data_IF_167819427492
#
_entry.id   IF_167819427492
#
_cell.length_a   1.000
_cell.length_b   1.000
_cell.length_c   1.000
_cell.angle_alpha   90.00
_cell.angle_beta   90.00
_cell.angle_gamma   90.00
#
_symmetry.space_group_name_H-M   'P 1'
#
loop_
_entity.id
_entity.type
_entity.pdbx_description
1 polymer ?
#
# COMPACT_ATOMS: atom_id res chain seq x y z
N UNK A 1 24.07 -28.63 -5.01
CA UNK A 1 22.76 -27.81 -5.28
C UNK A 1 22.43 -26.30 -4.65
N UNK A 2 22.81 -25.52 -5.27
CA UNK A 2 22.79 -24.30 -3.86
C UNK A 2 20.81 -23.77 -4.26
N UNK A 3 20.31 -23.98 -3.11
CA UNK A 3 18.64 -23.64 -2.99
C UNK A 3 18.68 -22.19 -2.99
N UNK A 4 18.57 -22.23 -4.27
CA UNK A 4 17.36 -20.78 -5.05
C UNK A 4 16.33 -20.68 -3.49
N UNK A 5 17.05 -19.61 -3.05
CA UNK A 5 16.52 -18.67 -1.79
C UNK A 5 15.09 -17.84 -2.84
N UNK A 6 14.10 -18.17 -2.50
CA UNK A 6 12.75 -17.63 -3.43
C UNK A 6 12.75 -16.21 -2.88
N UNK A 7 13.07 -15.25 -3.39
CA UNK A 7 12.51 -13.49 -2.63
C UNK A 7 10.64 -13.77 -2.12
N UNK A 8 10.04 -14.84 -3.16
CA UNK A 8 8.63 -14.85 -3.08
C UNK A 8 8.30 -15.98 -1.91
N UNK A 9 7.66 -15.67 -0.70
CA UNK A 9 7.50 -16.36 0.26
C UNK A 9 6.10 -17.48 0.35
N UNK A 10 5.20 -16.43 -0.32
CA UNK A 10 3.75 -16.99 -0.31
C UNK A 10 3.00 -16.59 -1.65
N UNK A 11 2.01 -17.03 -2.25
CA UNK A 11 1.11 -16.37 -3.03
C UNK A 11 -0.36 -16.98 -3.08
N UNK A 12 -0.85 -15.96 -2.82
CA UNK A 12 -2.26 -16.19 -2.51
C UNK A 12 -3.37 -15.86 -3.63
N UNK A 13 -4.20 -16.97 -3.49
CA UNK A 13 -4.89 -16.81 -4.83
C UNK A 13 -5.78 -15.29 -5.12
N UNK A 14 -6.29 -14.79 -3.59
CA UNK A 14 -6.49 -13.32 -3.40
C UNK A 14 -6.34 -12.53 -2.05
N UNK A 15 -6.00 -11.29 -2.63
CA UNK A 15 -5.98 -10.34 -1.52
C UNK A 15 -6.42 -10.88 -0.17
N UNK A 16 -8.05 -10.82 -0.34
CA UNK A 16 -8.52 -11.55 0.85
C UNK A 16 -8.60 -12.81 1.32
N UNK A 17 -7.77 -13.24 1.31
CA UNK A 17 -7.36 -15.00 1.37
C UNK A 17 -5.70 -14.71 1.95
N UNK A 18 -5.43 -13.12 2.20
CA UNK A 18 -4.19 -12.75 3.26
C UNK A 18 -5.36 -13.02 4.34
N UNK A 19 -4.10 -13.57 5.49
CA UNK A 19 -4.51 -14.19 7.25
C UNK A 19 -4.34 -12.44 7.30
N UNK A 20 -5.52 -11.86 8.32
CA UNK A 20 -5.99 -10.96 8.57
C UNK A 20 -4.80 -10.29 10.07
N UNK A 21 -4.43 -11.36 10.81
CA UNK A 21 -2.82 -11.41 11.26
C UNK A 21 -1.55 -11.02 10.74
N UNK A 22 -1.74 -11.43 9.72
CA UNK A 22 0.17 -10.82 8.93
C UNK A 22 -0.05 -9.29 8.89
N UNK A 23 -1.39 -8.94 8.13
CA UNK A 23 -0.70 -7.64 8.10
C UNK A 23 -0.77 -6.63 9.44
N UNK A 24 -1.15 -6.98 10.71
CA UNK A 24 -1.07 -6.15 12.17
C UNK A 24 0.47 -6.78 12.21
N UNK A 25 0.66 -8.08 11.93
CA UNK A 25 2.39 -8.72 12.53
C UNK A 25 3.61 -7.99 11.34
N UNK A 26 3.51 -7.68 10.21
CA UNK A 26 4.55 -6.62 9.66
C UNK A 26 4.50 -6.01 9.71
N UNK A 27 3.50 -5.09 10.11
CA UNK A 27 3.37 -3.42 10.44
C UNK A 27 4.23 -3.28 11.95
N UNK A 28 3.88 -4.82 12.86
CA UNK A 28 4.59 -4.48 14.15
C UNK A 28 5.79 -4.98 14.07
N UNK A 29 6.49 -5.60 13.16
CA UNK A 29 7.89 -6.06 12.87
C UNK A 29 8.81 -4.82 12.22
N UNK A 30 8.11 -3.61 11.59
CA UNK A 30 9.02 -2.87 10.58
C UNK A 30 9.32 -1.71 11.70
N UNK A 31 10.19 -1.32 11.91
CA UNK A 31 10.99 -0.30 12.10
C UNK A 31 11.71 0.61 11.79
N UNK A 32 11.66 0.91 10.37
CA UNK A 32 12.72 1.94 9.77
C UNK A 32 11.54 1.89 8.58
N UNK A 33 10.85 1.92 8.03
CA UNK A 33 9.95 2.05 6.63
C UNK A 33 8.58 1.60 6.88
N UNK A 34 7.58 2.41 6.45
CA UNK A 34 6.11 1.49 6.02
C UNK A 34 5.36 2.29 4.71
N UNK A 35 5.47 1.70 3.40
CA UNK A 35 5.22 1.84 2.48
C UNK A 35 4.13 1.58 2.31
N UNK A 36 2.90 2.09 1.99
CA UNK A 36 1.63 1.97 0.89
C UNK A 36 1.19 2.65 -0.03
N UNK A 37 1.19 1.64 -1.16
CA UNK A 37 1.30 2.26 -2.74
C UNK A 37 -0.38 1.43 -3.08
N UNK A 38 -1.78 2.49 -3.21
CA UNK A 38 -3.08 2.42 -3.35
C UNK A 38 -3.65 3.02 -4.48
N UNK A 39 -5.14 2.55 -4.55
CA UNK A 39 -5.93 3.52 -5.06
C UNK A 39 -6.44 3.61 -4.00
N UNK A 40 -7.71 2.96 -3.24
CA UNK A 40 -8.47 3.30 -2.12
C UNK A 40 -7.77 2.74 -0.76
N UNK A 41 -7.08 1.62 -0.12
CA UNK A 41 -6.77 0.78 0.74
C UNK A 41 -7.71 0.91 1.63
N UNK A 42 -8.67 1.11 2.00
CA UNK A 42 -9.58 1.40 2.74
C UNK A 42 -9.70 0.21 3.98
N UNK A 43 -9.56 -1.55 3.36
CA UNK A 43 -9.29 -2.91 4.14
C UNK A 43 -8.44 -2.52 4.70
N UNK A 44 -7.49 -1.75 5.06
CA UNK A 44 -6.77 -1.91 5.90
C UNK A 44 -6.90 -0.89 7.29
N UNK A 45 -7.53 0.17 7.28
CA UNK A 45 -8.07 0.82 8.59
C UNK A 45 -9.34 -0.01 9.27
N UNK A 46 -10.57 -0.12 7.92
CA UNK A 46 -11.58 -0.58 8.20
C UNK A 46 -12.16 -1.86 9.08
N UNK A 47 -11.07 -2.74 8.70
CA UNK A 47 -11.07 -3.93 9.73
C UNK A 47 -9.84 -4.61 10.42
N UNK A 48 -8.98 -3.45 10.55
CA UNK A 48 -7.76 -3.71 11.46
C UNK A 48 -7.67 -2.21 11.90
N UNK A 49 -8.39 -2.31 13.53
CA UNK A 49 -8.39 -1.28 14.47
C UNK A 49 -7.21 -1.12 15.17
N UNK A 50 -6.21 -1.19 14.81
CA UNK A 50 -4.70 -1.48 15.67
C UNK A 50 -3.82 -0.74 14.49
N UNK A 51 -4.42 -0.89 12.93
CA UNK A 51 -3.55 -0.19 11.43
C UNK A 51 -3.32 1.35 11.95
N UNK A 52 -3.78 2.14 12.40
CA UNK A 52 -3.88 3.59 12.48
C UNK A 52 -3.08 3.89 13.85
N UNK A 53 -3.56 3.54 15.34
CA UNK A 53 -2.36 3.71 16.01
C UNK A 53 -1.27 3.15 16.23
N UNK A 54 -1.37 1.87 15.57
CA UNK A 54 0.45 1.29 15.06
C UNK A 54 1.48 1.76 14.48
N UNK A 55 0.38 2.51 13.10
CA UNK A 55 1.22 3.58 12.38
C UNK A 55 2.09 4.87 12.97
N UNK A 56 0.81 5.39 14.21
CA UNK A 56 1.21 6.51 14.82
C UNK A 56 2.53 6.42 16.04
N UNK A 57 2.54 5.06 16.40
CA UNK A 57 3.45 4.71 16.91
C UNK A 57 4.79 4.56 16.54
N UNK A 58 4.90 3.77 15.60
CA UNK A 58 5.78 3.92 14.35
C UNK A 58 6.46 5.09 13.82
N UNK A 59 5.77 5.69 13.68
CA UNK A 59 6.28 7.20 13.38
C UNK A 59 6.41 8.06 14.55
N UNK A 60 6.25 7.88 15.42
CA UNK A 60 7.06 8.51 16.52
C UNK A 60 8.08 7.88 17.12
N UNK A 61 8.27 6.89 17.19
CA UNK A 61 9.54 5.92 17.27
C UNK A 61 10.29 6.39 16.14
N UNK A 62 10.33 7.10 15.05
CA UNK A 62 11.37 7.72 13.85
C UNK A 62 11.14 6.73 12.75
N UNK A 63 10.48 5.72 12.40
CA UNK A 63 10.31 4.99 11.27
C UNK A 63 9.52 5.87 10.27
N UNK A 64 9.98 6.16 9.05
CA UNK A 64 9.37 6.55 8.09
C UNK A 64 7.89 6.39 7.21
N UNK A 65 6.88 6.69 7.15
CA UNK A 65 6.11 6.65 7.19
C UNK A 65 5.30 6.69 5.46
N UNK A 66 4.73 6.41 4.63
CA UNK A 66 4.20 6.87 3.33
C UNK A 66 3.14 6.12 2.82
N UNK A 67 1.80 6.93 2.68
CA UNK A 67 1.19 6.66 2.57
C UNK A 67 0.54 7.04 1.13
N UNK A 68 0.42 6.60 -0.13
CA UNK A 68 0.08 7.01 -1.57
C UNK A 68 -1.47 6.06 -1.99
N UNK A 69 -2.13 7.41 -1.80
CA UNK A 69 -3.58 6.63 -2.31
C UNK A 69 -4.18 7.36 -4.09
N UNK A 70 -4.86 6.77 -4.94
CA UNK A 70 -5.12 7.64 -6.13
C UNK A 70 -5.72 9.05 -5.49
N UNK A 71 -5.40 9.85 -6.70
CA UNK A 71 -6.25 11.11 -6.31
C UNK A 71 -7.83 11.09 -7.09
N UNK A 72 -8.76 11.53 -5.72
CA UNK A 72 -10.32 11.20 -6.53
C UNK A 72 -10.30 11.75 -7.48
N UNK A 73 -9.67 13.03 -8.31
CA UNK A 73 -10.08 13.95 -9.34
C UNK A 73 -9.19 13.17 -10.50
N UNK A 74 -8.37 12.20 -10.38
CA UNK A 74 -7.14 12.06 -11.05
C UNK A 74 -8.13 11.52 -12.42
N UNK A 75 -7.56 11.06 -13.34
CA UNK A 75 -7.99 10.15 -14.32
C UNK A 75 -7.94 8.48 -14.38
N UNK A 76 -6.83 8.41 -13.84
CA UNK A 76 -6.69 6.71 -13.63
C UNK A 76 -8.07 6.38 -12.55
N UNK A 77 -8.29 7.19 -11.84
CA UNK A 77 -9.23 7.12 -11.05
C UNK A 77 -10.61 6.53 -11.41
N UNK A 78 -11.12 7.57 -12.17
CA UNK A 78 -12.30 7.49 -13.16
C UNK A 78 -12.18 6.14 -13.67
N UNK A 79 -11.01 6.01 -14.85
CA UNK A 79 -11.23 4.75 -15.60
C UNK A 79 -11.45 3.56 -15.06
N UNK A 80 -10.59 3.36 -13.70
CA UNK A 80 -10.49 2.21 -12.42
C UNK A 80 -11.93 1.67 -11.97
N UNK A 81 -12.48 2.78 -11.94
CA UNK A 81 -13.95 3.05 -11.78
C UNK A 81 -14.85 2.63 -12.29
N UNK A 82 -14.74 2.95 -13.62
CA UNK A 82 -15.68 2.26 -15.00
C UNK A 82 -15.06 0.89 -15.36
N UNK A 83 -13.74 0.59 -14.92
CA UNK A 83 -13.66 -0.98 -15.71
C UNK A 83 -14.05 -1.89 -14.33
N UNK A 84 -13.91 -1.53 -13.17
CA UNK A 84 -14.60 -2.16 -12.24
C UNK A 84 -15.99 -2.19 -11.79
N UNK A 85 -16.52 -1.62 -12.92
CA UNK A 85 -18.24 -1.23 -12.43
C UNK A 85 -18.63 -0.22 -11.42
N UNK A 86 -17.83 0.04 -10.92
CA UNK A 86 -18.69 1.44 -9.50
C UNK A 86 -18.28 2.33 -10.01
N UNK A 87 -17.97 2.81 -11.23
CA UNK A 87 -17.73 4.75 -11.44
C UNK A 87 -17.17 5.17 -10.18
N UNK A 88 -17.76 6.37 -10.18
CA UNK A 88 -17.24 7.45 -8.94
C UNK A 88 -17.10 6.80 -7.55
N UNK A 89 -18.11 5.92 -7.12
CA UNK A 89 -17.90 5.16 -6.16
C UNK A 89 -16.31 4.94 -5.44
N UNK A 90 -15.48 4.76 -6.38
CA UNK A 90 -14.09 4.57 -6.08
C UNK A 90 -13.60 5.78 -5.85
N UNK A 91 -13.79 7.07 -5.92
CA UNK A 91 -13.37 8.06 -5.41
C UNK A 91 -14.60 8.04 -3.92
N UNK A 92 -15.45 7.94 -3.63
CA UNK A 92 -15.89 7.70 -2.30
C UNK A 92 -14.93 7.14 -1.29
N UNK A 93 -14.54 5.72 -1.90
CA UNK A 93 -13.98 4.83 -1.50
C UNK A 93 -12.72 5.05 -0.76
N UNK A 94 -12.04 6.02 -1.47
CA UNK A 94 -10.36 6.69 -1.58
C UNK A 94 -10.81 7.82 -0.24
N UNK A 95 -11.07 8.79 -0.29
CA UNK A 95 -12.13 9.78 0.69
C UNK A 95 -12.45 9.16 1.75
N UNK A 96 -13.35 7.80 1.95
CA UNK A 96 -13.47 7.16 3.28
C UNK A 96 -12.42 6.62 3.93
N UNK A 97 -11.32 6.02 2.76
CA UNK A 97 -9.64 5.36 3.36
C UNK A 97 -9.24 7.01 4.03
N UNK A 98 -8.96 8.33 3.63
CA UNK A 98 -8.42 8.77 4.00
C UNK A 98 -8.88 9.40 5.45
N UNK A 99 -10.25 9.56 6.09
CA UNK A 99 -10.74 9.74 6.86
C UNK A 99 -10.32 8.98 8.11
N UNK A 100 -9.65 8.21 7.96
CA UNK A 100 -9.21 7.18 9.13
C UNK A 100 -7.61 8.02 9.32
N UNK A 101 -6.53 8.25 8.34
CA UNK A 101 -5.47 8.85 8.77
C UNK A 101 -5.45 10.46 9.36
N UNK A 102 -6.37 11.36 9.59
CA UNK A 102 -6.39 12.33 10.02
C UNK A 102 -5.81 12.56 10.95
N UNK A 103 -5.05 12.00 12.24
CA UNK A 103 -4.74 11.87 13.03
C UNK A 103 -2.95 12.10 13.16
N UNK A 104 -2.79 11.04 12.05
CA UNK A 104 -1.35 11.34 11.87
C UNK A 104 -0.99 12.24 10.98
N UNK A 105 -1.35 13.29 10.01
CA UNK A 105 -1.08 14.24 9.66
C UNK A 105 -0.19 15.22 10.08
N UNK A 106 0.05 15.35 11.59
CA UNK A 106 0.93 16.54 11.99
C UNK A 106 2.33 15.57 12.03
N UNK A 107 2.30 14.34 11.54
CA UNK A 107 3.90 13.78 12.73
C UNK A 107 4.45 13.87 11.30
N UNK A 108 5.76 14.50 11.66
CA UNK A 108 6.92 14.83 10.34
C UNK A 108 7.72 13.85 9.67
N UNK A 109 7.51 12.64 10.43
CA UNK A 109 8.04 10.83 9.87
C UNK A 109 6.79 10.67 8.97
N UNK A 110 5.67 10.86 8.96
CA UNK A 110 4.12 10.77 8.31
C UNK A 110 3.87 11.32 7.04
N UNK A 111 4.48 10.50 5.73
CA UNK A 111 3.76 11.48 4.59
C UNK A 111 2.74 10.60 3.69
N UNK A 112 1.29 11.69 3.63
CA UNK A 112 0.33 11.07 2.76
C UNK A 112 -0.15 11.89 1.67
N UNK A 113 -0.05 11.15 0.73
CA UNK A 113 -0.07 11.64 -0.69
C UNK A 113 -0.75 11.35 -1.60
N UNK A 114 -1.78 11.81 -2.61
CA UNK A 114 -2.10 11.74 -3.86
C UNK A 114 -1.12 11.18 -4.94
N UNK A 115 -1.81 10.33 -5.94
CA UNK A 115 -0.50 10.06 -6.71
C UNK A 115 -2.03 10.16 -8.09
N UNK A 116 -1.85 10.19 -9.50
CA UNK A 116 -2.71 9.93 -10.80
C UNK A 116 -1.86 9.07 -11.25
N UNK A 117 -1.41 7.80 -11.05
CA UNK A 117 -0.93 6.70 -12.02
C UNK A 117 -1.34 5.28 -12.09
N UNK A 118 -1.25 4.88 -13.12
CA UNK A 118 -1.74 3.56 -13.63
C UNK A 118 -0.68 2.57 -12.75
N UNK A 119 -1.74 1.71 -11.90
CA UNK A 119 -1.10 0.68 -10.82
C UNK A 119 -1.00 -0.85 -11.58
N UNK A 120 -0.57 -1.86 -12.23
CA UNK A 120 -0.26 -2.89 -11.95
C UNK A 120 -0.57 -3.55 -11.34
N UNK A 121 0.07 -2.87 -10.12
CA UNK A 121 -0.16 -3.49 -8.61
C UNK A 121 -0.18 -2.61 -7.27
N UNK A 122 -0.54 -2.85 -6.23
CA UNK A 122 -0.67 -2.32 -5.00
C UNK A 122 0.39 -3.07 -4.22
N UNK A 123 1.56 -2.28 -3.19
CA UNK A 123 2.51 -2.29 -2.78
C UNK A 123 2.95 -2.53 -1.46
N UNK A 124 2.41 -3.06 -0.38
CA UNK A 124 2.82 -2.91 1.35
C UNK A 124 3.96 -3.22 1.79
N UNK A 125 4.64 -2.21 2.02
CA UNK A 125 6.13 -2.06 2.43
C UNK A 125 6.38 -2.01 3.71
N UNK A 126 6.97 -3.01 4.48
CA UNK A 126 7.43 -3.20 6.02
C UNK A 126 9.09 -3.76 6.38
N UNK A 127 9.85 -2.15 5.88
CA UNK A 127 11.06 -2.60 6.08
C UNK A 127 11.80 -3.03 4.60
N UNK A 128 12.19 -4.67 4.95
CA UNK A 128 12.83 -5.73 3.80
C UNK A 128 11.41 -6.89 3.63
N UNK A 129 10.60 -6.42 3.88
CA UNK A 129 9.16 -7.42 3.64
C UNK A 129 7.91 -6.87 2.80
N UNK A 130 7.61 -7.22 2.20
CA UNK A 130 6.07 -6.59 1.32
C UNK A 130 5.29 -7.72 0.72
N UNK A 131 3.62 -7.23 0.73
CA UNK A 131 3.48 -7.56 -0.17
C UNK A 131 2.87 -6.76 -1.25
N UNK A 132 2.18 -7.73 -2.06
CA UNK A 132 2.39 -7.20 -3.31
C UNK A 132 1.03 -7.98 -4.30
N UNK A 133 -0.30 -6.93 -4.03
CA UNK A 133 -1.57 -6.94 -4.80
C UNK A 133 -1.60 -7.09 -6.42
N UNK A 134 -1.11 -7.96 -7.23
CA UNK A 134 -1.45 -7.98 -9.01
C UNK A 134 -2.55 -7.51 -9.06
N UNK A 135 -2.63 -6.84 -10.19
CA UNK A 135 -4.03 -6.43 -10.37
C UNK A 135 -4.37 -6.68 -11.47
N UNK A 136 -5.71 -7.38 -11.18
CA UNK A 136 -6.16 -8.32 -12.90
C UNK A 136 -7.09 -6.96 -13.53
N UNK A 137 -7.23 -6.94 -14.79
CA UNK A 137 -8.02 -6.14 -15.38
C UNK A 137 -9.60 -6.47 -15.16
N UNK A 138 -10.37 -4.96 -14.65
CA UNK A 138 -11.53 -4.89 -14.39
C UNK A 138 -12.18 -5.52 -12.87
N UNK A 139 -11.16 -5.92 -12.35
CA UNK A 139 -11.39 -7.30 -10.97
C UNK A 139 -11.14 -6.72 -9.74
N UNK A 140 -12.12 -6.05 -9.14
CA UNK A 140 -12.11 -5.55 -7.58
C UNK A 140 -10.83 -5.75 -6.65
N UNK A 141 -9.44 -4.63 -6.03
CA UNK A 141 -8.41 -5.69 -5.67
C UNK A 141 -8.67 -6.41 -4.47
N UNK A 142 -9.63 -6.77 -3.96
CA UNK A 142 -9.91 -7.87 -2.95
C UNK A 142 -9.69 -9.42 -3.21
N UNK A 143 -10.32 -9.34 -4.47
CA UNK A 143 -10.35 -10.80 -5.85
C UNK A 143 -8.68 -10.45 -6.55
N UNK A 144 -8.29 -9.69 -6.52
CA UNK A 144 -6.50 -9.69 -7.24
C UNK A 144 -5.70 -10.45 -6.35
N UNK A 145 -4.36 -11.11 -6.96
CA UNK A 145 -3.43 -12.21 -6.79
C UNK A 145 -2.77 -11.52 -5.64
N UNK A 146 -2.21 -11.75 -5.06
CA UNK A 146 -1.05 -11.21 -3.31
C UNK A 146 -0.08 -12.34 -3.56
N UNK A 147 1.13 -11.46 -3.79
CA UNK A 147 2.12 -12.75 -3.02
C UNK A 147 3.10 -11.29 -1.78
N UNK A 148 3.67 -12.44 -1.24
CA UNK A 148 4.66 -11.73 0.46
C UNK A 148 5.96 -11.72 -0.56
N UNK A 149 6.73 -10.74 -0.09
CA UNK A 149 7.87 -10.78 -0.93
C UNK A 149 9.03 -10.47 0.59
N UNK A 150 10.31 -11.08 0.65
CA UNK A 150 11.21 -11.07 1.61
C UNK A 150 12.35 -10.33 0.52
N UNK A 151 13.24 -9.04 0.70
CA UNK A 151 14.07 -9.08 0.59
C UNK A 151 15.42 -9.76 0.68
N UNK A 152 15.90 -10.40 -0.50
CA UNK A 152 17.34 -11.53 -0.23
C UNK A 152 18.62 -10.83 -0.94
N UNK A 153 19.78 -11.02 -0.27
CA UNK A 153 21.00 -10.25 -0.75
C UNK A 153 21.23 -10.85 -2.25
N UNK A 154 21.60 -9.66 -3.24
CA UNK A 154 21.62 -10.09 -5.12
C UNK A 154 20.76 -10.24 -5.41
N UNK A 155 19.73 -10.10 -5.17
CA UNK A 155 18.59 -10.43 -6.22
C UNK A 155 17.52 -9.28 -6.47
N UNK A 156 16.91 -9.22 -7.53
CA UNK A 156 16.53 -7.73 -7.99
C UNK A 156 14.79 -7.84 -7.60
N UNK A 157 14.11 -9.26 -7.18
CA UNK A 157 13.02 -8.60 -7.21
C UNK A 157 12.17 -7.99 -6.34
N UNK A 158 12.58 -7.93 -5.31
CA UNK A 158 12.76 -6.73 -4.19
C UNK A 158 12.64 -5.41 -4.40
N UNK A 159 13.96 -5.36 -4.90
CA UNK A 159 14.75 -4.25 -5.25
C UNK A 159 13.92 -3.37 -6.69
N UNK A 160 13.23 -4.01 -7.50
CA UNK A 160 12.39 -3.65 -8.51
C UNK A 160 10.98 -3.19 -8.20
N UNK A 161 10.38 -3.91 -7.42
CA UNK A 161 9.34 -3.09 -6.57
C UNK A 161 9.42 -1.67 -5.66
N UNK A 162 10.68 -2.18 -5.12
CA UNK A 162 10.90 -0.58 -4.44
C UNK A 162 11.47 0.48 -5.26
N UNK A 163 12.10 0.27 -6.12
CA UNK A 163 12.09 1.74 -7.38
C UNK A 163 10.86 2.14 -8.15
N UNK A 164 9.86 0.81 -8.32
CA UNK A 164 8.50 1.30 -8.31
C UNK A 164 7.60 1.98 -7.75
N UNK A 165 7.71 1.69 -6.39
CA UNK A 165 7.05 2.51 -5.51
C UNK A 165 7.64 3.82 -5.46
N UNK A 166 8.96 3.80 -5.35
CA UNK A 166 10.22 4.89 -5.56
C UNK A 166 9.78 6.31 -6.28
N UNK A 167 9.21 5.56 -7.73
CA UNK A 167 9.19 6.13 -8.88
C UNK A 167 7.51 7.05 -8.84
N UNK A 168 6.62 5.91 -8.13
CA UNK A 168 5.16 6.89 -8.02
C UNK A 168 4.90 8.01 -6.97
N UNK A 169 5.77 7.46 -5.40
CA UNK A 169 6.54 8.85 -4.73
C UNK A 169 7.19 10.00 -5.43
N UNK A 170 7.79 10.02 -6.27
CA UNK A 170 8.38 10.86 -6.79
C UNK A 170 7.59 11.97 -7.53
N UNK A 171 6.34 11.54 -8.24
CA UNK A 171 5.42 12.34 -9.06
C UNK A 171 4.33 12.68 -7.80
N UNK A 172 3.99 12.29 -6.54
CA UNK A 172 3.40 12.21 -5.47
C UNK A 172 2.76 13.97 -5.42
N UNK A 173 1.45 14.19 -4.47
CA UNK A 173 0.70 15.21 -4.62
C UNK A 173 0.70 15.37 -2.63
N UNK A 174 1.08 16.45 -2.11
CA UNK A 174 0.33 16.05 -0.72
C UNK A 174 -1.26 16.73 -0.12
N UNK A 175 -1.88 15.42 0.33
CA UNK A 175 -3.52 15.44 -0.05
C UNK A 175 -3.88 16.56 1.17
N UNK A 176 -2.88 16.72 1.92
CA UNK A 176 -3.17 18.11 3.48
C UNK A 176 -2.34 19.14 3.01
N UNK A 177 -2.41 20.60 3.01
CA UNK A 177 -1.29 21.42 3.03
C UNK A 177 -0.43 21.76 4.12
N UNK A 178 0.74 21.70 3.46
CA UNK A 178 2.12 21.96 4.78
C UNK A 178 2.74 20.68 5.00
N UNK A 179 3.13 19.87 4.38
CA UNK A 179 3.78 18.81 4.01
C UNK A 179 4.63 18.99 3.01
#
# INVERSE_FOLDING_TARGET
MQVSQSEVVHIYPRRGAVPTDLWQQLLEKATQQVGVLVYGGLFLPEFNHRWVPTLREKALAGSQVELLFGDPEGKHIAERGDDEGIGVAMSTKILNALAFYKDLRDLGTVGIYYHDTILYNSIYRFDDEMLVNTHLYGTPAAYARSCTLRRLGGTDLFDSYVASFNRVLGKKRAVWPGH
#
